data_IF_589454415755
#
_entry.id   IF_589454415755
#
_cell.length_a   1.000
_cell.length_b   1.000
_cell.length_c   1.000
_cell.angle_alpha   90.00
_cell.angle_beta   90.00
_cell.angle_gamma   90.00
#
_symmetry.space_group_name_H-M   'P 1'
#
loop_
_entity.id
_entity.type
_entity.pdbx_description
1 polymer ?
#
# COMPACT_ATOMS: atom_id res chain seq x y z
N UNK A 1 2.22 8.51 25.51
CA UNK A 1 1.17 9.47 24.96
C UNK A 1 1.63 9.11 23.70
N UNK A 2 2.35 9.66 22.87
CA UNK A 2 3.10 9.63 20.89
C UNK A 2 2.51 8.26 20.74
N UNK A 3 2.26 6.94 21.35
CA UNK A 3 2.48 5.74 20.80
C UNK A 3 0.98 5.34 19.97
N UNK A 4 -0.47 6.16 20.42
CA UNK A 4 -1.51 6.34 20.24
C UNK A 4 -1.99 6.67 18.77
N UNK A 5 -1.62 7.89 18.58
CA UNK A 5 -1.86 8.52 17.99
C UNK A 5 -1.44 8.07 16.59
N UNK A 6 0.33 7.97 16.73
CA UNK A 6 0.68 7.34 15.62
C UNK A 6 0.14 5.71 15.19
N UNK A 7 -0.09 4.89 15.95
CA UNK A 7 -1.01 3.87 15.49
C UNK A 7 -2.33 3.86 15.03
N UNK A 8 -3.27 5.01 15.27
CA UNK A 8 -4.48 5.60 14.43
C UNK A 8 -3.99 6.10 13.03
N UNK A 9 -2.90 6.82 12.92
CA UNK A 9 -2.72 7.54 11.78
C UNK A 9 -2.00 6.33 10.91
N UNK A 10 -1.44 5.46 11.07
CA UNK A 10 -0.55 4.46 10.39
C UNK A 10 -2.08 3.32 10.03
N UNK A 11 -2.97 3.03 10.65
CA UNK A 11 -3.94 2.58 10.42
C UNK A 11 -5.03 2.81 9.62
N UNK A 12 -4.98 4.58 9.30
CA UNK A 12 -6.14 5.35 8.68
C UNK A 12 -5.87 5.09 7.59
N UNK A 13 -4.16 5.16 7.88
CA UNK A 13 -3.50 5.58 6.14
C UNK A 13 -3.54 4.09 5.39
N UNK A 14 -3.28 2.80 6.36
CA UNK A 14 -3.25 1.61 5.78
C UNK A 14 -4.98 1.50 4.86
N UNK A 15 -5.58 1.79 5.78
CA UNK A 15 -7.08 1.60 5.34
C UNK A 15 -7.64 2.48 3.96
N UNK A 16 -6.94 3.33 3.84
CA UNK A 16 -7.25 4.67 2.73
C UNK A 16 -6.45 3.97 1.62
N UNK A 17 -5.13 3.35 1.54
CA UNK A 17 -5.09 2.59 0.85
C UNK A 17 -5.06 1.18 -0.23
N UNK A 18 -5.94 0.37 1.36
CA UNK A 18 -6.24 -0.60 0.46
C UNK A 18 -7.67 -0.99 0.44
N UNK A 19 -8.54 0.45 0.68
CA UNK A 19 -9.91 0.38 0.66
C UNK A 19 -10.22 -0.50 1.14
N UNK A 20 -10.13 -0.76 2.19
CA UNK A 20 -10.78 -2.22 3.42
C UNK A 20 -10.47 -1.84 5.08
N UNK A 21 -11.40 -1.38 5.59
CA UNK A 21 -11.00 -1.79 7.15
C UNK A 21 -10.27 -2.51 7.96
N UNK A 22 -9.04 -2.25 8.13
CA UNK A 22 -8.09 -3.19 8.61
C UNK A 22 -8.87 -3.11 10.78
N UNK A 23 -9.08 -3.91 10.83
CA UNK A 23 -8.64 -4.08 12.29
C UNK A 23 -7.45 -4.05 13.02
N UNK A 24 -6.78 -4.58 12.58
CA UNK A 24 -5.30 -4.56 13.33
C UNK A 24 -4.38 -5.33 12.26
N UNK A 25 -3.44 -4.37 12.34
CA UNK A 25 -2.07 -4.30 11.33
C UNK A 25 -1.05 -5.32 12.14
N UNK A 26 -1.25 -4.89 13.05
CA UNK A 26 0.20 -5.80 13.67
C UNK A 26 -0.02 -7.43 14.46
N UNK A 27 -1.25 -7.73 14.18
CA UNK A 27 -1.18 -9.29 15.33
C UNK A 27 -0.58 -10.14 14.21
N UNK A 28 0.06 -10.53 15.99
CA UNK A 28 1.55 -11.90 15.41
C UNK A 28 0.55 -13.12 14.97
N UNK A 29 -0.34 -13.60 15.25
CA UNK A 29 -0.79 -14.44 15.10
C UNK A 29 -1.39 -14.63 13.54
N UNK A 30 -0.71 -15.54 12.78
CA UNK A 30 -1.49 -15.56 11.12
C UNK A 30 -1.26 -17.07 10.52
N UNK A 31 -2.44 -16.82 9.65
CA UNK A 31 -2.54 -18.11 9.19
C UNK A 31 -3.00 -18.13 7.53
N UNK A 32 -1.79 -18.77 6.50
CA UNK A 32 -2.00 -18.34 5.20
C UNK A 32 -0.90 -19.28 4.45
N UNK A 33 -1.78 -19.47 3.16
CA UNK A 33 -1.29 -20.41 2.44
C UNK A 33 0.44 -19.94 1.98
N UNK A 34 1.05 -20.84 2.20
CA UNK A 34 2.65 -20.73 1.55
C UNK A 34 2.67 -20.22 0.27
N UNK A 35 1.79 -21.09 -0.33
CA UNK A 35 2.74 -19.88 -2.17
C UNK A 35 2.01 -18.84 -2.27
N UNK A 36 0.71 -18.07 -1.29
CA UNK A 36 1.14 -16.50 -1.62
C UNK A 36 1.92 -15.65 -0.67
N UNK A 37 2.79 -16.36 0.70
CA UNK A 37 3.63 -15.51 1.14
C UNK A 37 5.05 -15.78 0.43
N UNK A 38 5.21 -16.75 -0.25
CA UNK A 38 6.40 -17.00 -1.21
C UNK A 38 6.36 -15.87 -2.71
N UNK A 39 5.29 -15.49 -3.24
CA UNK A 39 4.87 -14.82 -3.85
C UNK A 39 5.52 -13.36 -3.22
N UNK A 40 5.44 -12.76 -2.61
CA UNK A 40 5.73 -11.72 -1.77
C UNK A 40 7.12 -11.83 -1.21
N UNK A 41 7.51 -12.89 -1.02
CA UNK A 41 8.73 -12.65 -0.07
C UNK A 41 9.75 -11.83 -0.33
N UNK A 42 10.08 -11.32 -1.51
CA UNK A 42 11.22 -10.31 -1.62
C UNK A 42 10.77 -9.25 -1.16
N UNK A 43 9.31 -8.86 -1.13
CA UNK A 43 8.92 -7.44 -0.69
C UNK A 43 8.92 -7.30 0.86
N UNK A 44 9.44 -8.25 1.47
CA UNK A 44 8.95 -8.61 2.84
C UNK A 44 10.36 -7.42 3.20
N UNK A 45 10.29 -6.97 4.44
CA UNK A 45 11.92 -6.34 4.82
C UNK A 45 11.98 -7.58 6.04
N UNK A 46 13.96 -7.23 5.92
CA UNK A 46 14.34 -8.06 7.24
C UNK A 46 14.13 -7.37 8.04
N UNK A 47 13.05 -7.79 9.40
CA UNK A 47 12.32 -7.40 10.57
C UNK A 47 11.19 -6.80 11.00
N UNK A 48 10.87 -5.81 12.03
CA UNK A 48 9.39 -5.60 12.39
C UNK A 48 8.65 -5.35 11.86
N UNK A 49 8.82 -4.65 10.50
CA UNK A 49 7.47 -4.75 9.93
C UNK A 49 6.91 -5.58 8.79
N UNK A 50 7.77 -6.72 8.88
CA UNK A 50 7.21 -7.92 8.26
C UNK A 50 5.73 -7.92 8.43
N UNK A 51 4.98 -7.99 9.14
CA UNK A 51 3.82 -8.36 9.67
C UNK A 51 3.36 -7.63 9.08
N UNK A 52 2.98 -6.42 8.64
CA UNK A 52 2.27 -4.99 7.89
C UNK A 52 2.63 -5.14 6.56
N UNK A 53 3.52 -5.77 6.11
CA UNK A 53 4.03 -5.63 4.99
C UNK A 53 3.43 -6.72 3.90
N UNK A 54 3.55 -8.21 4.56
CA UNK A 54 2.85 -8.79 4.10
C UNK A 54 1.01 -9.16 3.89
N UNK A 55 0.47 -8.05 5.12
CA UNK A 55 -1.17 -8.06 5.18
C UNK A 55 -1.47 -6.82 3.96
N UNK A 56 -0.52 -5.93 3.65
CA UNK A 56 -1.02 -4.63 2.88
C UNK A 56 -0.59 -5.61 1.36
N UNK A 57 0.22 -6.45 1.34
CA UNK A 57 0.56 -6.73 0.21
C UNK A 57 -0.38 -7.63 -0.38
N UNK A 58 -1.12 -8.36 0.78
CA UNK A 58 -2.82 -9.38 0.73
C UNK A 58 -3.80 -8.44 0.17
N UNK A 59 -3.75 -7.77 0.60
CA UNK A 59 -5.13 -6.16 -0.01
C UNK A 59 -4.79 -5.43 -0.30
N UNK A 60 -3.73 -5.01 -1.02
CA UNK A 60 -3.97 -4.02 -2.52
C UNK A 60 -4.08 -5.41 -3.27
N UNK A 61 -3.10 -6.54 -3.64
CA UNK A 61 -3.69 -7.44 -4.72
C UNK A 61 -5.29 -8.23 -4.36
N UNK A 62 -5.66 -7.85 -3.43
CA UNK A 62 -7.43 -8.30 -3.66
C UNK A 62 -7.61 -9.28 -2.87
N UNK A 63 -6.69 -9.67 -2.32
CA UNK A 63 -6.41 -11.20 -1.29
C UNK A 63 -7.40 -11.06 -0.19
N UNK A 64 -8.71 -11.51 0.06
CA UNK A 64 -9.48 -11.51 1.09
C UNK A 64 -8.74 -11.90 2.52
N UNK A 65 -8.55 -11.08 3.54
CA UNK A 65 -8.21 -11.51 5.29
C UNK A 65 -9.14 -11.55 5.79
N UNK A 66 -9.14 -12.71 6.70
CA UNK A 66 -10.17 -12.54 7.70
C UNK A 66 -9.72 -12.94 8.96
N UNK A 67 -10.18 -11.83 10.22
CA UNK A 67 -9.97 -11.21 11.22
C UNK A 67 -10.41 -12.28 12.11
N UNK A 68 -10.68 -13.10 13.08
CA UNK A 68 -10.78 -13.67 14.11
C UNK A 68 -10.48 -12.79 15.15
N UNK A 69 -11.55 -13.23 16.33
CA UNK A 69 -11.60 -12.36 17.64
C UNK A 69 -10.60 -13.82 18.36
N UNK A 70 -9.27 -13.24 18.77
CA UNK A 70 -8.63 -14.14 19.72
C UNK A 70 -9.01 -12.91 21.67
N UNK A 71 -8.86 -14.26 22.13
CA UNK A 71 -8.11 -13.82 23.67
C UNK A 71 -6.73 -13.13 23.87
N UNK A 72 -6.81 -11.87 23.79
CA UNK A 72 -5.60 -11.42 24.27
C UNK A 72 -4.86 -11.35 25.76
N UNK A 73 -3.95 -12.26 26.41
CA UNK A 73 -3.71 -12.16 27.79
C UNK A 73 -2.64 -11.17 27.67
N UNK A 74 -2.52 -10.43 29.17
CA UNK A 74 -1.61 -9.29 28.98
C UNK A 74 -0.28 -9.84 29.44
N UNK A 75 0.40 -9.15 28.42
CA UNK A 75 1.64 -9.49 28.40
C UNK A 75 2.76 -8.92 29.56
N UNK A 76 3.50 -9.96 30.01
CA UNK A 76 4.68 -9.88 30.72
C UNK A 76 5.87 -9.58 29.93
N UNK A 77 6.43 -8.71 30.79
CA UNK A 77 7.78 -7.52 29.75
C UNK A 77 7.67 -6.13 29.64
N UNK A 78 8.47 -5.69 28.84
CA UNK A 78 8.74 -4.17 29.12
C UNK A 78 8.85 -4.26 27.31
N UNK A 79 8.39 -3.44 26.71
CA UNK A 79 8.05 -3.09 24.83
C UNK A 79 9.33 -2.65 24.72
N UNK A 80 9.80 -3.57 23.58
CA UNK A 80 11.51 -3.10 23.04
C UNK A 80 11.06 -2.21 21.79
N UNK A 81 9.67 -1.45 22.03
CA UNK A 81 9.67 -0.62 20.74
C UNK A 81 9.61 1.23 21.41
N UNK A 82 11.22 1.95 20.38
CA UNK A 82 11.31 2.68 20.27
C UNK A 82 10.39 3.91 19.59
N UNK A 83 9.58 4.85 19.94
CA UNK A 83 8.80 5.21 19.51
C UNK A 83 8.68 6.15 18.51
N UNK A 84 10.09 7.10 18.26
CA UNK A 84 10.41 7.97 17.41
C UNK A 84 11.08 7.24 16.10
N UNK A 85 11.67 5.85 16.37
CA UNK A 85 12.93 5.42 15.37
C UNK A 85 12.13 4.38 15.07
N UNK A 86 10.53 3.44 15.35
CA UNK A 86 10.03 2.61 14.77
C UNK A 86 8.67 3.44 13.91
N UNK A 87 8.75 4.52 14.84
CA UNK A 87 7.33 5.02 13.80
C UNK A 87 7.69 5.75 12.03
N UNK A 88 9.33 6.31 12.41
CA UNK A 88 10.02 6.07 11.31
C UNK A 88 10.02 5.59 10.45
N UNK A 89 10.71 4.47 10.93
CA UNK A 89 10.58 3.15 10.02
C UNK A 89 9.04 2.18 9.30
N UNK A 90 8.23 2.72 10.17
CA UNK A 90 7.01 2.54 9.59
C UNK A 90 5.92 2.99 9.06
N UNK A 91 6.70 4.48 8.86
CA UNK A 91 6.06 5.31 8.17
C UNK A 91 6.40 5.27 6.18
N UNK A 92 8.47 4.95 6.53
CA UNK A 92 9.29 4.69 5.54
C UNK A 92 8.74 3.35 4.63
N UNK A 93 8.06 2.52 5.52
CA UNK A 93 7.56 1.12 4.99
C UNK A 93 6.14 1.57 4.25
N UNK A 94 5.55 2.08 4.98
CA UNK A 94 4.13 2.47 4.04
C UNK A 94 4.39 3.02 3.22
N UNK A 95 5.28 4.24 2.87
CA UNK A 95 5.53 4.95 1.80
C UNK A 95 5.98 4.13 0.67
N UNK A 96 6.72 3.04 1.17
CA UNK A 96 7.40 1.99 -0.35
C UNK A 96 6.29 1.40 -0.31
N UNK A 97 5.63 0.69 0.29
CA UNK A 97 4.33 -0.48 -0.11
C UNK A 97 3.24 0.54 -0.81
N UNK A 98 2.98 2.10 -0.78
CA UNK A 98 2.39 2.40 -1.13
C UNK A 98 2.20 2.86 -2.67
N UNK A 99 3.92 3.66 -2.93
CA UNK A 99 4.42 3.34 -4.06
C UNK A 99 4.85 2.56 -5.08
N UNK A 100 4.93 1.33 -4.25
CA UNK A 100 5.16 0.06 -5.38
C UNK A 100 3.41 -0.75 -5.83
N UNK A 101 2.16 -0.05 -5.00
CA UNK A 101 1.21 -1.22 -5.25
C UNK A 101 0.02 0.26 -5.54
N UNK A 102 0.16 1.72 -5.07
CA UNK A 102 -0.86 2.16 -5.86
C UNK A 102 -0.49 3.78 -5.64
N UNK A 103 0.89 4.05 -6.44
CA UNK A 103 1.66 5.44 -6.11
C UNK A 103 0.41 6.19 -6.63
N UNK A 104 -0.23 6.25 -7.25
CA UNK A 104 -1.55 7.26 -8.14
C UNK A 104 -1.73 8.20 -6.59
N UNK A 105 -2.33 6.94 -5.73
CA UNK A 105 -3.13 7.81 -4.36
C UNK A 105 -1.86 8.24 -3.57
N UNK A 106 -0.95 8.56 -3.86
CA UNK A 106 -0.26 9.41 -3.24
C UNK A 106 0.33 10.60 -4.41
N UNK A 107 0.47 10.16 -5.19
CA UNK A 107 0.82 11.96 -6.32
C UNK A 107 -0.43 12.45 -6.42
N UNK A 108 -1.55 12.03 -6.99
CA UNK A 108 -2.74 12.62 -7.27
C UNK A 108 -2.87 13.71 -6.36
N UNK A 109 -3.37 13.34 -4.94
CA UNK A 109 -4.14 14.14 -4.08
C UNK A 109 -2.87 15.67 -3.94
N UNK A 110 -1.43 15.42 -3.81
CA UNK A 110 -0.57 16.14 -3.97
C UNK A 110 -0.13 17.30 -4.98
N UNK A 111 -1.04 16.48 -6.30
CA UNK A 111 -0.86 16.79 -7.29
C UNK A 111 -1.70 18.19 -7.10
N UNK A 112 -3.30 17.63 -7.03
CA UNK A 112 -4.56 18.31 -7.04
C UNK A 112 -4.24 19.49 -6.00
N UNK A 113 -3.58 19.15 -5.11
CA UNK A 113 -3.35 20.62 -3.58
C UNK A 113 -1.96 21.65 -4.32
N UNK A 114 -1.21 21.36 -4.70
CA UNK A 114 -0.36 22.46 -5.76
C UNK A 114 -0.85 22.88 -7.00
N UNK A 115 -1.64 22.22 -7.58
CA UNK A 115 -2.43 22.64 -8.32
C UNK A 115 -3.47 23.94 -7.88
N UNK A 116 -4.53 23.35 -7.31
CA UNK A 116 -5.35 24.45 -6.61
C UNK A 116 -4.64 25.11 -5.93
N UNK A 117 -3.58 25.00 -5.00
CA UNK A 117 -3.05 26.31 -4.58
C UNK A 117 -2.75 27.21 -5.36
N UNK A 118 -1.60 27.12 -6.52
CA UNK A 118 -1.28 27.82 -7.77
C UNK A 118 -2.08 28.41 -8.16
N UNK A 119 -3.34 27.75 -8.73
CA UNK A 119 -4.27 28.18 -9.10
C UNK A 119 -5.24 29.60 -8.32
N UNK A 120 -5.40 28.84 -7.04
CA UNK A 120 -6.34 30.38 -6.20
C UNK A 120 -5.01 31.62 -5.88
N UNK A 121 -3.57 30.84 -5.68
CA UNK A 121 -3.14 32.01 -5.55
C UNK A 121 -2.46 33.09 -6.69
N UNK A 122 -2.47 32.56 -8.27
CA UNK A 122 -2.92 33.18 -9.48
C UNK A 122 -3.94 34.19 -9.36
N UNK A 123 -5.06 33.62 -8.92
CA UNK A 123 -6.32 34.70 -9.30
C UNK A 123 -6.26 35.81 -7.88
N UNK A 124 -5.87 35.59 -7.02
CA UNK A 124 -5.43 36.58 -6.26
C UNK A 124 -4.60 37.43 -6.62
N UNK A 125 -3.73 37.16 -6.87
CA UNK A 125 -2.63 37.83 -7.75
C UNK A 125 -2.79 38.72 -9.41
N UNK A 126 -3.72 38.22 -9.77
CA UNK A 126 -4.25 38.89 -11.05
C UNK A 126 -5.21 39.83 -10.47
N UNK A 127 -6.15 39.67 -9.44
CA UNK A 127 -7.26 40.62 -8.84
C UNK A 127 -6.60 41.86 -8.65
N UNK A 128 -5.36 41.52 -7.41
CA UNK A 128 -4.77 42.50 -6.67
C UNK A 128 -3.56 43.12 -7.93
N UNK A 129 -2.98 42.65 -8.39
CA UNK A 129 -1.88 43.45 -9.18
C UNK A 129 -1.54 43.63 -10.77
N UNK A 130 -2.58 42.74 -11.21
CA UNK A 130 -3.28 42.57 -12.37
C UNK A 130 -2.45 41.68 -13.50
N UNK A 131 -1.42 41.22 -12.97
CA UNK A 131 -0.26 39.79 -13.47
C UNK A 131 -0.17 38.89 -12.95
N UNK A 132 0.32 37.94 -13.85
CA UNK A 132 0.67 36.91 -13.22
C UNK A 132 1.97 36.96 -12.81
N UNK A 133 1.95 35.92 -11.17
CA UNK A 133 3.72 36.02 -10.86
C UNK A 133 4.39 34.76 -11.32
N UNK A 134 5.76 34.88 -11.19
CA UNK A 134 6.57 33.88 -11.81
C UNK A 134 6.29 32.47 -10.57
N UNK A 135 6.19 32.92 -9.33
CA UNK A 135 6.37 31.73 -8.37
C UNK A 135 4.82 31.10 -8.54
N UNK A 136 3.10 31.43 -8.86
CA UNK A 136 2.14 30.86 -9.40
C UNK A 136 2.46 29.80 -10.16
N UNK A 137 3.12 30.53 -11.42
CA UNK A 137 3.38 29.67 -12.60
C UNK A 137 4.37 28.26 -12.14
N UNK A 138 5.35 28.61 -11.28
CA UNK A 138 6.50 27.54 -10.92
C UNK A 138 5.44 26.52 -10.19
N UNK A 139 4.75 27.19 -9.48
CA UNK A 139 4.15 25.78 -8.51
C UNK A 139 3.03 24.81 -9.20
N UNK A 140 2.24 25.64 -10.11
CA UNK A 140 1.29 24.55 -11.44
C UNK A 140 2.04 23.61 -11.91
N UNK A 141 3.45 24.46 -12.50
CA UNK A 141 4.22 23.44 -13.34
C UNK A 141 4.89 21.98 -12.72
N UNK A 142 5.48 22.58 -11.39
CA UNK A 142 5.76 21.08 -10.31
C UNK A 142 4.39 20.50 -9.83
N UNK A 143 3.00 21.01 -9.96
CA UNK A 143 2.16 20.13 -9.43
C UNK A 143 1.90 18.96 -10.85
N UNK A 144 1.64 19.95 -11.61
CA UNK A 144 1.60 19.09 -13.14
C UNK A 144 2.62 17.85 -13.16
N UNK A 145 3.64 18.46 -12.97
CA UNK A 145 5.41 17.60 -13.25
C UNK A 145 5.03 16.17 -12.34
N UNK A 146 4.27 16.83 -10.95
CA UNK A 146 4.27 15.41 -9.83
C UNK A 146 2.94 14.88 -10.40
N UNK A 147 1.65 15.23 -11.03
CA UNK A 147 0.94 14.37 -11.48
C UNK A 147 0.88 13.24 -12.36
N UNK A 148 1.83 13.99 -13.49
CA UNK A 148 2.37 13.05 -14.28
C UNK A 148 3.59 12.05 -13.62
N UNK A 149 4.16 12.16 -13.50
CA UNK A 149 4.98 11.50 -12.54
C UNK A 149 4.01 9.97 -11.93
N UNK A 150 3.31 10.53 -10.86
CA UNK A 150 2.29 9.61 -10.63
C UNK A 150 1.35 8.32 -11.48
N UNK A 151 1.00 9.06 -12.63
CA UNK A 151 0.27 8.42 -13.86
C UNK A 151 1.61 7.60 -14.46
N UNK A 152 2.96 7.86 -14.71
CA UNK A 152 3.39 7.26 -15.12
C UNK A 152 4.12 6.16 -14.16
N UNK A 153 4.42 5.58 -12.76
CA UNK A 153 4.73 5.14 -11.85
C UNK A 153 3.46 4.26 -11.87
N UNK A 154 2.08 4.56 -11.68
CA UNK A 154 0.80 3.71 -11.71
C UNK A 154 0.92 2.78 -13.34
N UNK A 155 1.24 3.01 -14.29
CA UNK A 155 1.17 2.30 -15.34
C UNK A 155 2.15 1.47 -15.42
N UNK A 156 3.52 1.71 -14.59
CA UNK A 156 4.59 0.67 -14.41
C UNK A 156 4.07 -0.56 -13.80
N UNK A 157 3.10 0.03 -12.76
CA UNK A 157 2.69 -0.96 -11.44
C UNK A 157 1.60 -1.59 -12.44
N UNK A 158 0.80 -1.27 -12.96
CA UNK A 158 0.23 -1.86 -13.77
C UNK A 158 0.31 -2.84 -14.80
N UNK A 159 1.27 -2.39 -15.63
CA UNK A 159 2.03 -2.97 -16.36
C UNK A 159 2.76 -4.30 -15.96
N UNK A 160 3.54 -4.40 -14.81
CA UNK A 160 4.24 -5.68 -13.97
C UNK A 160 3.11 -6.34 -13.33
N UNK A 161 2.10 -5.87 -12.91
CA UNK A 161 0.68 -7.01 -12.53
C UNK A 161 0.07 -7.63 -13.99
N UNK A 162 0.19 -6.85 -15.05
CA UNK A 162 -0.40 -7.96 -16.21
C UNK A 162 0.76 -9.31 -16.56
N UNK A 163 2.23 -8.60 -16.25
CA UNK A 163 3.19 -9.84 -16.68
C UNK A 163 3.15 -11.03 -15.62
N UNK A 164 2.93 -10.71 -14.40
CA UNK A 164 3.50 -11.62 -13.34
C UNK A 164 1.76 -12.54 -13.66
N UNK A 165 0.33 -11.68 -14.13
CA UNK A 165 -0.77 -12.59 -14.21
C UNK A 165 -0.51 -13.85 -15.94
N UNK A 166 0.63 -12.89 -16.64
CA UNK A 166 1.26 -14.02 -18.03
C UNK A 166 2.12 -14.99 -17.65
N UNK A 167 2.64 -14.69 -17.10
CA UNK A 167 3.62 -15.80 -16.35
C UNK A 167 2.91 -16.96 -15.40
N UNK A 168 2.36 -16.76 -14.59
CA UNK A 168 1.71 -17.43 -13.75
C UNK A 168 0.74 -18.46 -14.46
N UNK A 169 -0.09 -17.78 -15.68
CA UNK A 169 -1.25 -18.49 -16.44
C UNK A 169 -0.29 -19.41 -17.64
N UNK A 170 1.39 -19.15 -17.94
CA UNK A 170 1.89 -20.20 -18.50
C UNK A 170 2.76 -21.06 -17.83
N UNK A 171 3.00 -20.62 -16.55
CA UNK A 171 3.45 -22.01 -15.77
C UNK A 171 2.31 -23.11 -14.81
N UNK A 172 1.61 -22.89 -15.27
CA UNK A 172 -0.21 -23.79 -15.08
C UNK A 172 -0.68 -25.10 -15.83
N UNK A 173 0.36 -25.01 -17.00
CA UNK A 173 -0.67 -25.77 -18.09
C UNK A 173 -0.75 -27.77 -17.52
N UNK A 174 -0.03 -27.96 -16.65
CA UNK A 174 0.07 -29.31 -16.23
C UNK A 174 -0.74 -29.67 -15.23
N UNK A 175 -1.52 -28.86 -14.49
CA UNK A 175 -2.29 -29.43 -12.96
C UNK A 175 -3.79 -29.55 -13.16
N UNK A 176 -4.19 -29.19 -14.15
CA UNK A 176 -5.90 -29.13 -14.70
C UNK A 176 -5.52 -31.21 -15.07
N UNK A 177 -4.88 -31.41 -15.67
CA UNK A 177 -5.15 -32.55 -16.31
C UNK A 177 -5.15 -33.74 -14.87
N UNK A 178 -4.32 -34.06 -14.06
CA UNK A 178 -4.22 -34.70 -12.78
C UNK A 178 -5.39 -34.68 -12.06
N UNK A 179 -6.22 -33.77 -11.61
CA UNK A 179 -7.34 -33.73 -11.05
C UNK A 179 -8.30 -34.24 -11.78
N UNK A 180 -8.46 -34.64 -12.96
CA UNK A 180 -9.46 -35.11 -13.81
C UNK A 180 -9.32 -36.70 -13.17
N UNK A 181 -8.14 -36.75 -13.57
CA UNK A 181 -7.73 -38.73 -13.45
C UNK A 181 -8.00 -39.36 -12.17
N UNK A 182 -7.50 -38.17 -11.13
CA UNK A 182 -7.85 -38.50 -9.51
C UNK A 182 -9.20 -39.00 -8.88
N UNK A 183 -10.45 -38.25 -9.51
CA UNK A 183 -11.82 -38.63 -9.47
C UNK A 183 -12.36 -39.24 -9.72
N UNK A 184 -11.81 -40.38 -10.16
CA UNK A 184 -12.18 -41.73 -10.84
C UNK A 184 -12.35 -42.77 -10.13
N UNK A 185 -11.61 -42.85 -8.90
CA UNK A 185 -11.48 -44.08 -8.18
C UNK A 185 -11.50 -43.47 -6.43
N UNK A 186 -12.75 -43.40 -6.61
CA UNK A 186 -13.29 -42.56 -4.79
C UNK A 186 -15.28 -43.25 -4.95
N UNK A 187 -15.19 -44.31 -5.77
CA UNK A 187 -16.45 -45.15 -5.55
C UNK A 187 -16.21 -46.36 -5.35
N UNK A 188 -16.04 -47.29 -4.00
CA UNK A 188 -15.91 -48.47 -3.43
C UNK A 188 -16.20 -48.21 -2.28
#
# INVERSE_FOLDING_TARGET
>A
ILRVPAKYFIRKLACFLTGTAIPDLNSGLRVFRRELALRYIDLLPKGFSCVTTITLAFLCNGLRIEYLPIRYAKRAGKSKFHPIKDTYRYITQLARMITYFEPLKIFLPISLLMLGLGAVSSAINLLRTGSLQEMDIIIMLVGFLVGSMGMIADLFVQYQRKLERMISSLSTPGRQKQDSSSGKYREF
#
